data_IF_900100866295
#
_entry.id   IF_900100866295
#
_cell.length_a   1.000
_cell.length_b   1.000
_cell.length_c   1.000
_cell.angle_alpha   90.00
_cell.angle_beta   90.00
_cell.angle_gamma   90.00
#
_symmetry.space_group_name_H-M   'P 1'
#
loop_
_entity.id
_entity.type
_entity.pdbx_description
1 polymer ?
#
# COMPACT_ATOMS: atom_id res chain seq x y z
N UNK A 1 -3.19 -17.48 9.36
CA UNK A 1 -2.91 -18.70 8.50
C UNK A 1 -3.85 -19.15 7.78
N UNK A 2 -3.83 -18.73 6.45
CA UNK A 2 -5.66 -19.22 6.02
C UNK A 2 -5.27 -21.45 5.49
N UNK A 3 -6.77 -21.42 5.50
CA UNK A 3 -6.68 -22.97 5.37
C UNK A 3 -5.76 -23.46 4.74
N UNK A 4 -5.71 -24.68 4.17
CA UNK A 4 -4.71 -25.43 3.60
C UNK A 4 -4.91 -25.64 1.91
N UNK A 5 -6.20 -25.61 2.25
CA UNK A 5 -7.23 -26.43 0.72
C UNK A 5 -7.10 -24.35 0.11
N UNK A 6 -7.04 -23.47 0.67
CA UNK A 6 -7.11 -22.39 0.42
C UNK A 6 -5.21 -21.88 -0.34
N UNK A 7 -4.10 -22.12 0.11
CA UNK A 7 -3.00 -22.58 -0.81
C UNK A 7 -2.96 -23.45 -1.74
N UNK A 8 -3.62 -24.14 -1.42
CA UNK A 8 -3.20 -25.36 -2.31
C UNK A 8 -4.43 -25.05 -3.92
N UNK A 9 -5.52 -24.29 -3.87
CA UNK A 9 -6.45 -23.87 -4.73
C UNK A 9 -5.61 -22.96 -5.63
N UNK A 10 -4.97 -22.12 -4.85
CA UNK A 10 -4.48 -20.97 -5.39
C UNK A 10 -3.00 -20.91 -6.21
N UNK A 11 -2.32 -22.08 -5.91
CA UNK A 11 -0.83 -22.66 -6.46
C UNK A 11 -1.74 -23.63 -7.71
N UNK A 12 -2.94 -24.49 -7.83
CA UNK A 12 -3.76 -24.93 -8.91
C UNK A 12 -4.13 -23.74 -9.54
N UNK A 13 -4.77 -23.08 -9.74
CA UNK A 13 -4.62 -21.69 -10.37
C UNK A 13 -3.60 -21.33 -11.08
N UNK A 14 -2.54 -20.86 -9.91
CA UNK A 14 -1.20 -20.46 -11.24
C UNK A 14 -0.41 -21.24 -12.05
N UNK A 15 -0.90 -22.61 -11.54
CA UNK A 15 -0.26 -23.55 -12.52
C UNK A 15 -0.72 -23.47 -13.85
N UNK A 16 -2.79 -23.34 -13.75
CA UNK A 16 -3.02 -23.43 -15.03
C UNK A 16 -3.05 -22.30 -16.06
N UNK A 17 -2.54 -21.30 -15.20
CA UNK A 17 -1.90 -19.66 -16.03
C UNK A 17 -0.29 -19.69 -16.46
N UNK A 18 0.86 -20.41 -15.67
CA UNK A 18 2.14 -20.80 -16.41
C UNK A 18 2.36 -21.97 -16.19
N UNK A 19 2.06 -22.73 -17.59
CA UNK A 19 2.04 -24.17 -17.74
C UNK A 19 3.03 -24.79 -17.77
N UNK A 20 4.36 -24.44 -18.20
CA UNK A 20 5.44 -25.06 -18.44
C UNK A 20 6.47 -24.58 -17.59
N UNK A 21 7.91 -25.27 -17.26
CA UNK A 21 9.11 -25.05 -16.42
C UNK A 21 8.84 -24.49 -14.94
N UNK A 22 9.68 -24.06 -14.45
CA UNK A 22 9.72 -23.97 -12.59
C UNK A 22 9.49 -22.53 -12.13
N UNK A 23 8.39 -22.74 -11.60
CA UNK A 23 8.11 -21.33 -10.88
C UNK A 23 8.94 -20.61 -9.73
N UNK A 24 9.88 -20.17 -9.69
CA UNK A 24 10.22 -19.85 -8.46
C UNK A 24 9.88 -18.60 -7.54
N UNK A 25 9.94 -18.76 -6.17
CA UNK A 25 9.27 -18.36 -5.42
C UNK A 25 10.44 -17.75 -4.00
N UNK A 26 10.91 -16.89 -4.22
CA UNK A 26 11.95 -16.01 -3.05
C UNK A 26 11.47 -15.70 -1.70
N UNK A 27 11.47 -16.51 -0.92
CA UNK A 27 11.62 -15.83 0.26
C UNK A 27 12.86 -15.00 1.07
N UNK A 28 11.73 -14.53 2.00
CA UNK A 28 12.85 -13.21 2.80
C UNK A 28 13.83 -13.90 3.59
N UNK A 29 15.12 -12.97 3.94
CA UNK A 29 16.20 -12.81 4.94
C UNK A 29 15.73 -12.45 5.82
N UNK A 30 16.69 -12.46 6.90
CA UNK A 30 16.97 -11.28 8.09
C UNK A 30 17.71 -10.60 7.88
N UNK A 31 17.45 -9.18 7.97
CA UNK A 31 18.18 -8.03 7.89
C UNK A 31 18.98 -6.96 9.22
N UNK A 32 20.12 -7.19 8.86
CA UNK A 32 20.66 -6.46 9.76
C UNK A 32 20.32 -5.20 10.14
N UNK A 33 20.23 -4.73 11.80
CA UNK A 33 20.29 -3.02 11.89
C UNK A 33 21.50 -2.23 11.60
N UNK A 34 22.81 -3.37 12.30
CA UNK A 34 24.00 -2.92 12.54
C UNK A 34 24.85 -3.63 12.17
N UNK A 35 24.62 -4.95 12.90
CA UNK A 35 25.59 -5.97 12.71
C UNK A 35 24.67 -7.36 12.56
N UNK A 36 24.70 -8.58 11.92
CA UNK A 36 24.09 -9.46 11.32
C UNK A 36 22.97 -10.60 12.63
N UNK A 37 23.58 -10.32 13.75
CA UNK A 37 22.48 -10.89 14.78
C UNK A 37 21.75 -9.94 15.41
N UNK A 38 21.64 -8.64 15.17
CA UNK A 38 20.79 -7.51 15.64
C UNK A 38 19.81 -6.89 14.25
N UNK A 39 18.39 -7.40 13.88
CA UNK A 39 17.57 -7.87 12.70
C UNK A 39 16.71 -6.74 13.15
N UNK A 40 16.57 -6.26 11.94
CA UNK A 40 14.98 -5.39 11.86
C UNK A 40 13.95 -6.62 11.77
N UNK A 41 12.75 -6.15 12.13
CA UNK A 41 11.48 -6.77 12.16
C UNK A 41 11.15 -7.52 10.73
N UNK A 42 11.48 -9.02 10.54
CA UNK A 42 11.61 -9.66 9.98
C UNK A 42 9.90 -9.98 9.87
N UNK A 43 9.94 -9.66 7.84
CA UNK A 43 8.41 -9.66 7.33
C UNK A 43 8.89 -10.63 6.08
N UNK A 44 8.08 -11.80 5.43
CA UNK A 44 8.20 -12.32 4.48
C UNK A 44 7.46 -11.84 3.06
N UNK A 45 8.00 -12.03 2.05
CA UNK A 45 7.58 -11.96 0.35
C UNK A 45 6.01 -12.19 0.49
N UNK A 46 5.20 -10.90 0.30
CA UNK A 46 3.76 -10.98 0.18
C UNK A 46 3.12 -11.97 -1.02
N UNK A 47 4.36 -12.34 -2.15
CA UNK A 47 3.82 -13.28 -2.90
C UNK A 47 3.91 -15.08 -2.53
N UNK A 48 5.14 -14.94 -1.48
CA UNK A 48 5.48 -16.20 -0.83
C UNK A 48 4.56 -16.48 -0.28
N UNK A 49 4.03 -15.39 0.49
CA UNK A 49 2.94 -15.42 1.77
C UNK A 49 1.36 -15.77 1.29
N UNK A 50 1.10 -15.37 -0.08
CA UNK A 50 0.32 -15.92 -0.84
C UNK A 50 -0.13 -17.03 -1.53
N UNK A 51 1.03 -18.01 -1.72
CA UNK A 51 1.02 -19.09 -1.92
C UNK A 51 1.26 -20.18 -1.00
N UNK A 52 1.88 -19.63 -0.04
CA UNK A 52 2.71 -20.64 1.03
C UNK A 52 2.26 -20.14 1.81
N UNK A 53 2.14 -19.33 2.84
CA UNK A 53 0.88 -18.83 3.90
C UNK A 53 2.53 -19.36 5.32
N UNK A 54 3.91 -19.77 4.78
CA UNK A 54 4.99 -19.49 5.85
C UNK A 54 5.96 -18.55 6.25
N UNK A 55 5.69 -17.84 7.16
CA UNK A 55 6.55 -16.66 8.07
C UNK A 55 7.52 -17.39 8.05
N UNK A 56 8.48 -17.70 7.59
CA UNK A 56 10.17 -18.07 8.16
C UNK A 56 11.01 -17.69 6.81
N UNK A 57 12.08 -17.16 7.96
CA UNK A 57 13.48 -16.71 7.29
C UNK A 57 13.92 -17.49 6.26
N UNK A 58 14.17 -17.19 5.29
CA UNK A 58 15.35 -18.33 4.23
C UNK A 58 14.75 -19.51 3.85
N UNK A 59 13.10 -18.92 3.34
CA UNK A 59 12.57 -20.38 2.46
C UNK A 59 12.90 -19.68 1.03
N UNK A 60 12.34 -20.66 0.36
CA UNK A 60 12.49 -20.12 -1.27
C UNK A 60 11.02 -21.56 -1.26
N UNK A 61 10.74 -21.46 -2.51
CA UNK A 61 9.55 -22.74 -2.98
C UNK A 61 9.95 -22.86 -4.40
N UNK A 62 9.73 -24.16 -4.92
CA UNK A 62 9.37 -24.29 -6.17
C UNK A 62 8.13 -24.66 -6.78
N UNK A 63 7.46 -24.77 -8.00
CA UNK A 63 6.16 -25.14 -8.67
C UNK A 63 7.08 -25.81 -9.49
N UNK A 64 6.67 -26.91 -10.22
CA UNK A 64 7.36 -27.82 -11.38
C UNK A 64 5.84 -27.14 -12.13
N UNK A 65 5.35 -26.72 -13.24
CA UNK A 65 4.42 -26.36 -13.72
C UNK A 65 4.14 -27.64 -14.52
N UNK A 66 5.12 -28.41 -15.46
CA UNK A 66 5.29 -29.44 -16.06
C UNK A 66 4.62 -30.78 -15.23
N UNK A 67 5.38 -31.13 -13.91
CA UNK A 67 4.97 -31.89 -13.44
C UNK A 67 3.68 -31.91 -12.76
N UNK A 68 3.12 -30.49 -12.29
CA UNK A 68 2.55 -30.21 -10.94
C UNK A 68 3.49 -30.06 -9.56
N UNK A 69 4.24 -30.49 -9.45
CA UNK A 69 5.01 -31.23 -8.14
C UNK A 69 5.03 -29.51 -7.31
N UNK A 70 5.60 -30.03 -6.12
CA UNK A 70 5.57 -28.41 -5.40
C UNK A 70 6.70 -28.74 -4.62
N UNK A 71 7.67 -27.88 -4.16
CA UNK A 71 8.40 -28.44 -3.09
C UNK A 71 8.56 -26.79 -2.34
N UNK A 72 8.99 -27.00 -0.64
CA UNK A 72 9.00 -25.87 0.29
C UNK A 72 10.41 -26.19 0.37
N UNK A 73 11.67 -25.00 0.02
CA UNK A 73 13.00 -25.24 -0.33
C UNK A 73 13.53 -24.47 0.89
N UNK A 74 14.37 -25.34 2.16
CA UNK A 74 14.67 -24.90 3.12
C UNK A 74 15.64 -25.91 3.99
N UNK A 75 16.64 -25.29 5.14
CA UNK A 75 16.73 -26.44 6.05
C UNK A 75 15.99 -26.64 7.26
N UNK A 76 16.30 -28.12 7.46
CA UNK A 76 15.14 -28.75 8.88
C UNK A 76 16.06 -28.08 9.91
N UNK A 77 15.28 -27.98 10.84
CA UNK A 77 15.93 -27.40 12.08
C UNK A 77 16.69 -28.38 13.02
N UNK A 78 17.94 -27.45 13.15
CA UNK A 78 19.15 -28.48 14.25
C UNK A 78 18.79 -28.07 15.67
N UNK A 79 19.78 -29.42 16.58
CA UNK A 79 19.53 -28.35 17.39
C UNK A 79 20.13 -27.56 17.90
N UNK A 80 21.23 -26.65 17.45
CA UNK A 80 21.52 -25.52 17.42
C UNK A 80 20.16 -24.55 17.99
N UNK A 81 19.32 -24.66 16.31
CA UNK A 81 18.43 -23.48 16.77
C UNK A 81 17.09 -24.15 17.29
N UNK A 82 16.97 -25.53 17.95
CA UNK A 82 16.32 -25.72 19.55
C UNK A 82 16.80 -24.96 20.49
N UNK A 83 18.62 -25.05 20.64
CA UNK A 83 18.96 -24.80 21.94
C UNK A 83 18.36 -22.72 22.02
N UNK A 84 18.64 -22.40 20.65
CA UNK A 84 18.92 -21.14 21.01
C UNK A 84 16.96 -20.48 21.01
N UNK A 85 16.02 -20.90 20.05
CA UNK A 85 14.65 -20.40 19.47
C UNK A 85 13.49 -21.96 20.02
N UNK A 86 13.74 -22.61 20.61
CA UNK A 86 12.77 -23.36 21.23
C UNK A 86 12.87 -24.62 20.26
N UNK A 87 12.01 -25.47 20.64
CA UNK A 87 11.68 -26.19 19.44
C UNK A 87 10.37 -26.15 18.92
N UNK A 88 10.57 -26.03 17.29
CA UNK A 88 9.79 -25.47 16.49
C UNK A 88 9.81 -26.87 15.63
N UNK A 89 8.22 -26.44 14.52
CA UNK A 89 7.60 -27.67 13.93
C UNK A 89 8.85 -27.70 12.64
N UNK A 90 8.82 -28.94 12.47
CA UNK A 90 9.58 -29.45 11.44
C UNK A 90 8.96 -28.73 9.55
N UNK A 91 10.49 -28.28 9.18
CA UNK A 91 9.75 -27.77 7.68
C UNK A 91 9.13 -28.66 6.95
N UNK A 92 8.96 -30.04 7.10
CA UNK A 92 8.05 -30.98 6.20
C UNK A 92 6.89 -30.89 7.10
N UNK A 93 6.78 -30.89 8.44
CA UNK A 93 5.45 -30.11 8.95
C UNK A 93 4.84 -28.98 8.59
N UNK A 94 5.95 -27.88 8.11
CA UNK A 94 5.19 -26.39 7.99
C UNK A 94 4.97 -26.68 6.66
N UNK A 95 5.61 -27.14 5.67
CA UNK A 95 4.95 -27.40 4.22
C UNK A 95 3.28 -28.31 4.21
N UNK A 96 3.18 -29.50 5.18
CA UNK A 96 2.21 -29.85 4.91
C UNK A 96 1.19 -29.00 5.55
N UNK A 97 1.02 -27.83 6.54
CA UNK A 97 0.11 -27.08 6.82
C UNK A 97 -0.39 -26.20 5.34
N UNK A 98 0.26 -26.06 4.81
CA UNK A 98 0.09 -25.10 3.41
C UNK A 98 -0.03 -26.24 1.84
N UNK A 99 0.09 -27.38 2.38
CA UNK A 99 -0.34 -28.27 1.01
C UNK A 99 0.97 -28.84 0.28
N UNK A 100 2.24 -28.47 1.01
CA UNK A 100 3.15 -28.98 0.01
C UNK A 100 3.64 -30.58 0.97
N UNK A 101 3.76 -31.53 0.06
CA UNK A 101 3.99 -32.50 0.65
C UNK A 101 5.35 -32.70 0.36
N UNK A 102 6.47 -32.05 -0.13
CA UNK A 102 7.78 -32.54 -0.22
C UNK A 102 8.52 -31.50 -0.39
N UNK A 103 9.69 -31.82 0.28
CA UNK A 103 10.45 -30.12 0.63
C UNK A 103 11.91 -30.50 0.32
N UNK A 104 12.95 -29.48 -0.08
CA UNK A 104 13.93 -29.70 -0.45
C UNK A 104 15.39 -28.85 -0.01
N UNK A 105 15.96 -29.35 0.63
CA UNK A 105 17.32 -28.78 1.34
C UNK A 105 17.98 -27.43 0.63
N UNK A 106 18.39 -26.23 1.52
CA UNK A 106 18.24 -24.92 0.39
C UNK A 106 19.89 -25.27 -0.45
N UNK A 107 20.79 -26.73 -0.31
CA UNK A 107 21.64 -26.40 -1.17
C UNK A 107 21.58 -27.06 -1.97
N UNK A 108 20.39 -27.63 -2.53
CA UNK A 108 19.86 -28.86 -3.41
C UNK A 108 19.01 -27.55 -4.89
N UNK A 109 18.89 -25.96 -4.37
CA UNK A 109 18.16 -25.17 -5.03
C UNK A 109 19.18 -24.92 -6.54
N UNK A 110 20.44 -24.71 -6.23
CA UNK A 110 20.95 -24.21 -7.20
C UNK A 110 21.27 -25.30 -8.07
N UNK A 111 21.44 -26.41 -8.25
CA UNK A 111 21.84 -27.67 -8.70
C UNK A 111 20.21 -27.90 -9.84
N UNK A 112 19.38 -27.87 -8.76
CA UNK A 112 17.97 -27.67 -9.49
C UNK A 112 17.61 -26.82 -10.69
N UNK A 113 18.07 -25.57 -10.62
CA UNK A 113 18.09 -24.58 -11.18
C UNK A 113 18.92 -24.90 -12.23
N UNK A 114 20.14 -24.79 -12.20
CA UNK A 114 21.24 -25.04 -13.58
C UNK A 114 20.77 -26.12 -14.14
N UNK A 115 20.36 -27.12 -13.52
CA UNK A 115 20.05 -28.42 -14.34
C UNK A 115 18.38 -28.02 -15.33
N UNK A 116 17.04 -27.49 -14.77
CA UNK A 116 16.31 -26.87 -15.70
C UNK A 116 17.06 -26.41 -16.86
N UNK A 117 17.69 -25.26 -16.41
CA UNK A 117 17.73 -24.02 -17.13
C UNK A 117 19.01 -25.14 -18.83
N UNK A 118 19.96 -26.30 -18.08
CA UNK A 118 20.82 -27.12 -19.36
C UNK A 118 19.69 -27.34 -20.01
N UNK A 119 18.60 -28.38 -19.08
CA UNK A 119 17.43 -29.00 -19.51
C UNK A 119 16.56 -28.08 -21.12
N UNK A 120 17.05 -26.74 -20.95
CA UNK A 120 16.52 -25.67 -21.85
C UNK A 120 15.15 -25.42 -21.33
N UNK A 121 14.75 -25.58 -19.75
CA UNK A 121 13.11 -25.65 -19.45
C UNK A 121 13.62 -23.94 -19.01
N UNK A 122 12.36 -23.07 -18.95
CA UNK A 122 11.71 -22.18 -18.09
C UNK A 122 12.35 -21.74 -16.73
N UNK A 123 12.76 -21.42 -16.14
CA UNK A 123 13.10 -20.56 -14.90
C UNK A 123 12.06 -19.46 -14.63
N UNK A 124 10.87 -19.27 -14.15
CA UNK A 124 10.07 -18.25 -14.20
C UNK A 124 10.52 -17.52 -12.66
N UNK A 125 10.80 -16.37 -12.61
CA UNK A 125 10.31 -15.55 -10.93
C UNK A 125 10.24 -14.26 -11.21
N UNK A 126 9.92 -13.61 -10.47
CA UNK A 126 9.02 -12.03 -10.14
C UNK A 126 10.58 -11.18 -9.69
N UNK A 127 10.01 -9.62 -10.03
CA UNK A 127 11.08 -9.30 -10.37
C UNK A 127 11.53 -8.81 -9.30
N UNK A 128 13.17 -8.77 -8.72
CA UNK A 128 13.31 -8.96 -7.24
C UNK A 128 13.37 -7.77 -6.78
N UNK A 129 12.85 -7.33 -5.77
CA UNK A 129 13.04 -5.67 -4.70
C UNK A 129 14.29 -5.54 -3.69
N UNK A 130 14.84 -7.26 -3.59
CA UNK A 130 15.70 -7.07 -2.15
C UNK A 130 17.51 -7.34 -3.11
N UNK A 131 18.12 -6.91 -2.80
CA UNK A 131 19.74 -7.02 -3.13
C UNK A 131 19.72 -8.39 -3.25
N UNK A 132 19.88 -8.88 -2.18
CA UNK A 132 19.94 -10.33 -1.53
C UNK A 132 19.51 -11.71 -2.52
N UNK A 133 17.89 -10.95 -3.07
CA UNK A 133 17.12 -11.50 -4.21
C UNK A 133 17.84 -11.79 -5.67
N UNK A 134 18.57 -10.73 -5.89
CA UNK A 134 19.34 -10.50 -6.85
C UNK A 134 20.77 -11.11 -7.07
N UNK A 135 21.26 -11.20 -6.23
CA UNK A 135 22.25 -11.71 -5.73
C UNK A 135 22.50 -13.39 -5.55
N UNK A 136 21.39 -13.74 -5.30
CA UNK A 136 20.69 -15.27 -5.13
C UNK A 136 20.27 -16.17 -7.06
N UNK A 137 19.61 -15.18 -6.99
CA UNK A 137 19.59 -15.12 -8.75
C UNK A 137 20.73 -15.10 -9.61
N UNK A 138 21.41 -14.34 -9.52
CA UNK A 138 22.74 -14.37 -10.24
C UNK A 138 23.37 -15.71 -9.81
N UNK A 139 23.95 -16.49 -8.77
CA UNK A 139 24.70 -17.80 -8.10
C UNK A 139 23.86 -18.60 -8.79
N UNK A 140 22.26 -18.88 -8.60
CA UNK A 140 21.49 -19.97 -9.04
C UNK A 140 21.59 -19.99 -10.41
N UNK A 141 21.41 -18.97 -11.05
CA UNK A 141 21.25 -19.21 -13.06
C UNK A 141 22.13 -19.20 -13.35
N UNK A 142 23.48 -17.87 -13.36
CA UNK A 142 24.66 -17.48 -13.85
C UNK A 142 24.56 -16.57 -14.79
N UNK A 143 23.04 -15.76 -14.83
CA UNK A 143 22.67 -14.67 -15.15
C UNK A 143 23.28 -13.61 -14.43
N UNK A 144 23.91 -12.64 -15.44
CA UNK A 144 24.85 -11.38 -14.92
C UNK A 144 23.61 -10.39 -14.04
N UNK A 145 24.10 -9.70 -13.19
CA UNK A 145 23.18 -9.31 -12.01
C UNK A 145 22.80 -7.88 -13.07
N UNK A 146 22.86 -7.71 -13.99
CA UNK A 146 22.64 -6.49 -15.17
C UNK A 146 21.12 -7.36 -15.94
N UNK A 147 21.28 -8.62 -16.45
CA UNK A 147 20.18 -9.10 -17.05
C UNK A 147 18.93 -10.08 -16.09
N UNK A 148 19.47 -9.70 -14.74
CA UNK A 148 17.91 -10.37 -14.24
C UNK A 148 16.81 -9.62 -14.03
N UNK A 149 16.90 -8.41 -13.88
CA UNK A 149 15.37 -7.82 -14.13
C UNK A 149 15.09 -7.38 -15.27
N UNK A 150 15.68 -7.84 -16.02
CA UNK A 150 14.81 -8.30 -17.37
C UNK A 150 14.59 -9.73 -17.81
N UNK A 151 14.95 -10.99 -17.10
CA UNK A 151 14.69 -11.95 -17.31
C UNK A 151 13.65 -12.41 -15.86
N UNK A 152 12.83 -11.58 -15.22
CA UNK A 152 11.79 -11.74 -14.82
C UNK A 152 10.49 -11.72 -15.56
N UNK A 153 9.48 -13.14 -15.45
CA UNK A 153 8.89 -13.42 -16.41
C UNK A 153 7.82 -12.70 -16.20
N UNK A 154 7.60 -12.36 -17.57
CA UNK A 154 5.77 -11.97 -17.89
C UNK A 154 4.80 -12.42 -17.51
N UNK A 155 4.76 -13.73 -18.00
CA UNK A 155 3.81 -14.65 -17.81
C UNK A 155 3.25 -14.90 -16.19
N UNK A 156 4.51 -15.00 -15.39
CA UNK A 156 4.24 -15.51 -14.12
C UNK A 156 3.99 -13.64 -13.35
N UNK A 157 4.57 -12.77 -13.81
CA UNK A 157 3.78 -11.61 -13.05
C UNK A 157 2.31 -11.37 -13.54
N UNK A 158 2.23 -11.16 -14.48
CA UNK A 158 0.63 -11.56 -15.44
C UNK A 158 -0.70 -12.06 -14.42
N UNK A 159 0.03 -13.69 -14.22
CA UNK A 159 -0.71 -14.96 -13.46
C UNK A 159 -0.97 -14.13 -11.85
N UNK A 160 0.18 -14.03 -11.48
CA UNK A 160 0.08 -13.41 -9.87
C UNK A 160 -0.70 -11.78 -9.74
N UNK A 161 -0.66 -10.96 -10.60
CA UNK A 161 -1.63 -9.87 -10.57
C UNK A 161 -2.83 -10.56 -10.62
N UNK A 162 -3.52 -11.20 -11.74
CA UNK A 162 -4.86 -11.71 -11.70
C UNK A 162 -5.10 -12.30 -11.03
N UNK A 163 -4.39 -12.87 -10.13
CA UNK A 163 -4.87 -13.66 -8.69
C UNK A 163 -5.04 -12.50 -7.58
N UNK A 164 -4.17 -11.83 -7.26
CA UNK A 164 -3.82 -10.86 -6.07
C UNK A 164 -5.17 -9.85 -6.02
N UNK A 165 -5.43 -9.45 -7.41
CA UNK A 165 -6.18 -8.16 -7.75
C UNK A 165 -7.58 -8.54 -7.16
N UNK A 166 -7.98 -9.58 -7.24
CA UNK A 166 -9.68 -10.32 -6.81
C UNK A 166 -9.18 -10.84 -5.74
N UNK A 167 -9.67 -10.34 -4.68
CA UNK A 167 -9.82 -10.67 -3.00
C UNK A 167 -11.06 -11.21 -3.11
N UNK A 168 -10.31 -12.87 -2.32
CA UNK A 168 -11.74 -13.85 -2.42
C UNK A 168 -12.30 -13.31 -0.70
N UNK A 169 -13.70 -13.87 -0.15
CA UNK A 169 -14.14 -13.52 0.93
C UNK A 169 -13.50 -13.63 2.01
N UNK A 170 -12.33 -14.60 2.23
CA UNK A 170 -11.23 -14.87 3.48
C UNK A 170 -10.64 -14.27 3.66
N UNK A 171 -9.91 -13.25 2.57
CA UNK A 171 -9.00 -12.35 2.25
C UNK A 171 -9.64 -10.75 2.60
N UNK A 172 -11.11 -10.51 2.43
CA UNK A 172 -11.65 -9.36 2.63
C UNK A 172 -11.86 -8.87 4.46
N UNK A 173 -12.34 -10.63 4.95
CA UNK A 173 -12.27 -10.85 5.99
C UNK A 173 -10.59 -10.33 7.18
N UNK A 174 -9.70 -10.74 6.57
CA UNK A 174 -8.51 -10.22 7.25
C UNK A 174 -8.44 -8.89 6.78
N UNK A 175 -8.79 -8.10 5.97
CA UNK A 175 -8.64 -6.73 5.44
C UNK A 175 -9.30 -6.20 6.31
N UNK A 176 -11.14 -6.50 6.57
CA UNK A 176 -11.52 -5.93 7.79
C UNK A 176 -10.31 -5.63 9.16
N UNK A 177 -10.08 -7.01 9.80
CA UNK A 177 -9.27 -6.80 10.94
C UNK A 177 -7.96 -5.71 10.55
N UNK A 178 -7.72 -5.80 9.56
CA UNK A 178 -6.44 -4.85 9.56
C UNK A 178 -7.24 -3.07 9.76
N UNK A 179 -8.35 -2.95 9.07
CA UNK A 179 -8.99 -1.29 8.77
C UNK A 179 -9.27 -1.35 10.35
N UNK A 180 -10.27 -2.37 10.99
CA UNK A 180 -10.90 -2.00 12.36
C UNK A 180 -9.60 -1.72 13.35
N UNK A 181 -8.49 -2.68 13.46
CA UNK A 181 -7.42 -2.22 14.26
C UNK A 181 -6.56 -0.53 14.00
N UNK A 182 -6.91 -0.31 12.94
CA UNK A 182 -6.17 0.75 11.75
C UNK A 182 -6.85 2.08 12.59
N UNK A 183 -8.25 1.54 12.38
CA UNK A 183 -9.64 2.37 13.15
C UNK A 183 -9.51 2.98 14.68
N UNK A 184 -9.22 1.65 15.25
CA UNK A 184 -8.69 2.25 16.71
C UNK A 184 -7.34 2.96 16.93
N UNK A 185 -6.13 2.82 15.64
CA UNK A 185 -5.04 3.37 15.67
C UNK A 185 -5.33 4.71 15.95
N UNK A 186 -6.32 5.54 14.96
CA UNK A 186 -6.29 7.20 14.84
C UNK A 186 -7.42 7.32 15.91
N UNK A 187 -8.16 6.66 16.36
CA UNK A 187 -9.37 7.03 17.75
C UNK A 187 -8.19 7.41 18.91
N UNK A 188 -7.41 6.28 18.93
CA UNK A 188 -6.37 6.93 19.77
C UNK A 188 -5.31 7.48 20.06
N UNK A 189 -4.84 8.07 18.51
CA UNK A 189 -3.90 9.50 18.16
C UNK A 189 -4.70 10.13 18.39
N UNK A 190 -6.39 10.69 18.04
CA UNK A 190 -7.40 11.69 17.57
C UNK A 190 -7.15 12.29 19.31
N UNK A 191 -6.89 11.06 20.23
CA UNK A 191 -7.61 11.40 21.96
C UNK A 191 -6.01 11.57 22.51
N UNK A 192 -4.80 10.91 22.04
CA UNK A 192 -3.81 11.37 22.06
C UNK A 192 -2.75 12.44 22.32
N UNK A 193 -3.38 13.41 21.09
CA UNK A 193 -3.15 14.37 20.48
C UNK A 193 -2.89 15.73 21.69
N UNK A 194 -2.09 16.27 22.23
CA UNK A 194 -2.85 17.35 23.01
C UNK A 194 -1.68 18.98 22.90
N UNK A 195 -1.90 19.80 23.00
CA UNK A 195 -1.25 20.59 22.58
C UNK A 195 -0.23 20.80 23.74
N UNK A 196 1.22 21.26 23.16
CA UNK A 196 2.73 20.89 24.15
C UNK A 196 2.91 19.58 23.94
N UNK A 197 2.76 18.65 23.69
CA UNK A 197 3.42 17.30 23.12
C UNK A 197 4.17 17.36 21.99
N UNK A 198 4.90 16.90 21.82
CA UNK A 198 5.60 16.21 20.78
C UNK A 198 4.78 15.19 19.70
N UNK A 199 4.82 15.16 17.71
CA UNK A 199 4.12 14.58 17.46
C UNK A 199 4.63 12.76 18.20
N UNK A 200 6.08 12.72 18.44
CA UNK A 200 6.64 11.33 18.50
C UNK A 200 5.83 10.56 19.80
N UNK A 201 5.26 11.43 20.74
CA UNK A 201 4.52 11.22 21.46
C UNK A 201 3.33 10.20 21.26
N UNK A 202 2.44 11.06 20.21
CA UNK A 202 1.12 10.06 19.78
C UNK A 202 1.74 9.14 18.82
N UNK A 203 2.73 8.91 17.80
CA UNK A 203 3.14 7.85 17.04
C UNK A 203 3.42 6.96 17.76
N UNK A 204 4.01 6.67 19.44
CA UNK A 204 4.36 5.80 20.36
C UNK A 204 2.90 5.19 20.60
N UNK A 205 1.87 6.37 20.52
CA UNK A 205 0.47 5.16 21.04
C UNK A 205 0.37 4.98 19.81
N UNK A 206 0.29 5.28 18.57
CA UNK A 206 -0.32 4.64 16.96
C UNK A 206 0.77 2.88 17.14
N UNK A 207 1.75 3.20 17.49
CA UNK A 207 2.47 1.85 16.85
C UNK A 207 2.63 0.76 18.20
N UNK A 208 2.29 1.40 19.57
CA UNK A 208 1.59 0.57 20.64
C UNK A 208 0.31 -0.22 20.54
N UNK A 209 -0.87 0.71 19.84
CA UNK A 209 -1.91 0.27 18.87
C UNK A 209 -2.50 -1.00 17.99
N UNK A 210 -1.01 -0.79 17.41
CA UNK A 210 -0.66 -1.96 15.91
C UNK A 210 -0.23 -3.09 16.60
N UNK A 211 0.45 -2.96 17.18
CA UNK A 211 1.01 -4.49 18.18
C UNK A 211 0.09 -4.86 18.78
N UNK A 212 -0.78 -4.43 19.28
CA UNK A 212 -1.83 -4.94 20.52
C UNK A 212 -2.91 -5.64 19.72
N UNK A 213 -2.98 -4.93 18.58
CA UNK A 213 -3.50 -5.45 17.74
C UNK A 213 -3.51 -7.20 17.26
N UNK A 214 -2.18 -7.84 17.76
CA UNK A 214 -1.99 -8.86 17.29
C UNK A 214 -0.85 -8.68 15.85
N UNK A 215 -0.72 -7.73 15.14
CA UNK A 215 0.07 -7.54 14.21
C UNK A 215 1.26 -6.52 13.81
N UNK A 216 1.22 -5.61 12.84
CA UNK A 216 2.58 -4.24 12.87
C UNK A 216 1.40 -3.65 12.55
N UNK A 217 2.72 -2.34 12.19
CA UNK A 217 2.72 -0.95 10.74
C UNK A 217 2.79 -2.08 9.17
N UNK A 218 1.35 -1.74 8.88
CA UNK A 218 1.62 -2.05 7.22
C UNK A 218 2.84 -1.15 6.43
N UNK A 219 2.79 0.43 7.14
CA UNK A 219 3.77 1.25 6.40
C UNK A 219 4.72 2.17 7.38
N UNK A 220 5.52 2.55 7.38
CA UNK A 220 5.83 3.49 8.08
C UNK A 220 4.90 4.66 8.60
N UNK A 221 4.67 5.24 9.66
CA UNK A 221 3.63 6.21 10.40
C UNK A 221 4.09 7.46 9.56
N UNK A 222 3.05 7.89 8.82
CA UNK A 222 3.30 9.52 9.10
C UNK A 222 1.98 10.28 9.82
N UNK A 223 2.77 10.85 10.63
CA UNK A 223 1.89 11.52 11.48
C UNK A 223 2.54 13.50 11.85
N UNK A 224 2.23 14.27 10.99
CA UNK A 224 2.62 15.35 11.14
C UNK A 224 2.02 16.62 11.62
N UNK A 225 2.28 17.84 11.80
CA UNK A 225 1.70 18.93 11.87
C UNK A 225 1.94 19.52 10.70
N UNK A 226 2.68 19.02 10.11
CA UNK A 226 3.59 19.71 8.34
C UNK A 226 2.66 18.76 7.10
N UNK A 227 1.25 18.81 7.20
CA UNK A 227 0.59 17.73 6.55
C UNK A 227 1.13 18.04 5.32
N UNK A 228 1.23 19.03 4.80
CA UNK A 228 1.99 19.51 3.09
C UNK A 228 3.07 18.51 2.32
N UNK A 229 3.54 18.06 3.87
CA UNK A 229 4.52 16.77 3.05
C UNK A 229 4.07 15.27 3.25
N UNK A 230 3.74 14.81 1.62
CA UNK A 230 3.18 13.57 1.69
C UNK A 230 3.72 12.27 2.49
N UNK A 231 4.56 11.77 2.39
CA UNK A 231 5.80 10.96 3.37
C UNK A 231 6.44 11.73 4.30
N UNK A 232 5.99 12.03 5.34
CA UNK A 232 6.66 12.56 6.42
C UNK A 232 7.12 11.63 7.46
N UNK A 233 8.21 11.00 7.44
CA UNK A 233 8.75 10.09 8.87
C UNK A 233 9.41 11.12 9.79
N UNK A 234 9.44 12.04 9.98
CA UNK A 234 9.93 13.29 11.01
C UNK A 234 8.70 13.83 11.93
N UNK A 235 9.35 12.95 13.26
CA UNK A 235 8.04 13.31 14.41
C UNK A 235 8.36 13.61 15.52
N UNK A 236 9.86 15.18 15.27
CA UNK A 236 10.14 15.84 16.48
C UNK A 236 8.89 17.11 16.61
N UNK A 237 8.13 17.26 15.66
CA UNK A 237 7.65 18.60 15.96
C UNK A 237 6.78 19.07 16.95
N UNK A 238 6.27 19.92 17.47
CA UNK A 238 5.62 20.20 18.61
C UNK A 238 4.21 20.58 18.31
N UNK A 239 3.37 19.55 19.13
CA UNK A 239 1.71 20.18 18.84
C UNK A 239 1.05 21.42 19.48
N UNK A 240 1.37 22.40 18.07
CA UNK A 240 0.73 24.16 18.89
C UNK A 240 -0.63 24.35 18.19
N UNK A 241 -1.17 25.07 19.02
CA UNK A 241 -2.72 25.42 19.16
C UNK A 241 -2.76 26.23 17.23
N UNK A 242 -4.01 26.09 16.51
CA UNK A 242 -4.00 26.40 15.02
C UNK A 242 -3.72 25.58 14.10
N UNK A 243 -2.97 24.59 14.65
CA UNK A 243 -2.20 23.43 13.55
C UNK A 243 -3.27 22.52 13.24
N UNK A 244 -3.36 22.02 12.08
CA UNK A 244 -3.60 20.90 12.14
C UNK A 244 -2.68 19.38 12.52
N UNK A 245 -3.15 17.97 12.30
CA UNK A 245 -2.84 17.00 12.89
C UNK A 245 -2.45 16.07 11.43
N UNK A 246 -2.04 15.66 10.41
CA UNK A 246 -2.45 14.56 9.68
C UNK A 246 -1.86 13.44 9.56
N UNK A 247 -2.82 12.83 10.40
CA UNK A 247 -2.87 11.48 10.33
C UNK A 247 -2.39 10.16 9.07
N UNK A 248 -1.70 9.56 8.88
CA UNK A 248 -1.90 8.41 7.87
C UNK A 248 -0.94 7.26 8.46
N UNK A 249 -1.61 6.56 8.51
CA UNK A 249 -1.23 5.04 9.45
C UNK A 249 -2.01 4.08 9.29
N UNK A 250 -1.74 2.51 8.99
CA UNK A 250 -2.53 1.48 9.20
C UNK A 250 -1.97 0.09 9.70
N UNK A 251 -2.53 -0.71 10.29
CA UNK A 251 -2.27 -1.97 10.29
C UNK A 251 -1.79 -2.72 9.55
N UNK A 252 -1.03 -3.77 9.73
CA UNK A 252 -0.64 -4.95 9.31
C UNK A 252 -1.00 -6.57 10.11
N UNK A 253 -2.21 -6.96 9.85
CA UNK A 253 -2.75 -8.25 10.67
C UNK A 253 -1.64 -9.42 10.86
N UNK A 254 -1.52 -10.25 11.44
CA UNK A 254 -1.04 -11.39 11.66
C UNK A 254 -1.04 -12.11 10.52
N UNK A 255 -1.76 -11.84 9.32
CA UNK A 255 -1.99 -12.60 8.23
C UNK A 255 -1.54 -11.78 7.06
N UNK A 256 -0.76 -10.45 7.51
CA UNK A 256 0.07 -10.15 6.43
C UNK A 256 -0.73 -9.37 5.41
N UNK A 257 -2.24 -8.70 6.05
CA UNK A 257 -3.51 -8.56 5.30
C UNK A 257 -3.20 -6.69 5.56
N UNK A 258 -2.93 -5.76 4.97
CA UNK A 258 -3.11 -4.17 5.70
C UNK A 258 -4.28 -3.44 5.67
N UNK A 259 -4.23 -2.21 6.19
CA UNK A 259 -5.44 -1.38 6.52
C UNK A 259 -4.53 -0.09 6.49
N UNK A 260 -5.20 0.69 5.54
CA UNK A 260 -4.46 2.42 5.36
C UNK A 260 -5.59 3.21 5.28
N UNK A 261 -5.47 3.67 6.12
CA UNK A 261 -6.47 5.14 6.37
C UNK A 261 -5.29 6.45 7.05
N UNK A 262 -6.05 7.22 6.38
CA UNK A 262 -5.76 8.98 6.89
C UNK A 262 -6.41 9.46 7.29
N UNK A 263 -6.43 9.81 8.27
CA UNK A 263 -7.48 11.09 9.33
C UNK A 263 -6.77 12.37 9.25
N UNK A 264 -7.34 13.84 9.41
CA UNK A 264 -6.89 14.99 9.88
C UNK A 264 -7.69 15.20 10.59
N UNK A 265 -7.34 16.18 11.77
CA UNK A 265 -7.95 16.68 12.96
C UNK A 265 -7.10 17.63 13.56
N UNK A 266 -7.65 18.89 14.25
CA UNK A 266 -7.17 19.93 14.91
C UNK A 266 -6.41 19.60 16.03
N UNK A 267 -4.75 20.33 16.32
CA UNK A 267 -4.56 19.97 17.84
C UNK A 267 -5.15 20.94 19.06
N UNK A 268 -6.17 21.67 18.20
CA UNK A 268 -6.90 22.09 19.21
C UNK A 268 -8.14 21.20 19.73
N UNK A 269 -9.66 21.84 20.55
CA UNK A 269 -10.52 20.66 20.36
C UNK A 269 -11.21 20.30 19.33
N UNK A 270 -11.43 21.78 18.75
CA UNK A 270 -12.21 22.38 17.31
C UNK A 270 -11.35 22.80 16.48
N UNK A 271 -11.88 22.56 14.85
CA UNK A 271 -11.56 22.94 13.96
C UNK A 271 -12.15 24.92 14.25
N UNK A 272 -10.81 25.56 13.49
CA UNK A 272 -10.95 26.66 13.02
C UNK A 272 -11.77 27.01 11.66
N UNK A 273 -12.40 27.80 11.77
CA UNK A 273 -13.38 28.07 10.38
C UNK A 273 -12.42 27.96 8.97
N UNK A 274 -11.41 27.91 8.49
CA UNK A 274 -10.41 28.40 7.57
C UNK A 274 -9.89 26.50 7.06
N UNK A 275 -10.25 25.92 8.30
CA UNK A 275 -9.51 24.47 8.70
C UNK A 275 -10.95 23.55 7.86
N UNK A 276 -12.13 23.97 8.77
CA UNK A 276 -13.27 23.82 8.61
C UNK A 276 -13.95 23.54 6.76
N UNK A 277 -13.45 25.17 6.29
CA UNK A 277 -13.45 24.99 5.01
C UNK A 277 -13.05 24.06 3.78
N UNK A 278 -11.63 24.19 3.50
CA UNK A 278 -10.60 22.93 3.45
C UNK A 278 -11.19 21.33 3.30
N UNK A 279 -11.54 21.15 5.36
CA UNK A 279 -11.60 20.06 5.88
C UNK A 279 -13.06 19.49 5.11
N UNK A 280 -13.69 20.30 4.82
CA UNK A 280 -15.30 20.04 4.38
C UNK A 280 -15.28 19.47 2.53
N UNK A 281 -14.61 20.51 2.34
CA UNK A 281 -13.73 20.16 0.63
C UNK A 281 -13.18 18.85 0.58
N UNK A 282 -12.38 18.56 1.26
CA UNK A 282 -11.67 16.97 1.04
C UNK A 282 -12.88 15.98 1.59
N UNK A 283 -13.27 15.90 2.44
CA UNK A 283 -14.03 15.28 2.61
C UNK A 283 -15.56 15.22 1.25
N UNK A 284 -15.61 16.18 1.26
CA UNK A 284 -16.85 15.93 -0.28
C UNK A 284 -16.45 15.00 -1.42
N UNK A 285 -15.12 15.53 -1.42
CA UNK A 285 -14.10 14.94 -2.59
C UNK A 285 -13.80 13.38 -2.28
N UNK A 286 -13.83 12.91 -0.78
CA UNK A 286 -14.19 11.38 -0.61
C UNK A 286 -15.48 10.75 -1.05
N UNK A 287 -16.43 11.78 0.36
CA UNK A 287 -17.89 10.90 -0.10
C UNK A 287 -18.28 11.08 -2.09
N UNK A 288 -17.79 12.11 -2.76
CA UNK A 288 -18.33 11.91 -4.47
C UNK A 288 -17.30 11.01 -4.86
N UNK A 289 -16.49 10.36 -4.54
CA UNK A 289 -15.35 9.30 -5.47
C UNK A 289 -15.91 7.85 -4.46
N UNK A 290 -16.12 7.87 -3.42
CA UNK A 290 -17.19 6.71 -2.78
C UNK A 290 -18.38 6.80 -3.20
N UNK A 291 -19.41 7.32 -3.92
CA UNK A 291 -20.16 7.46 -4.50
C UNK A 291 -19.97 6.86 -5.96
N UNK A 292 -19.08 6.91 -6.42
CA UNK A 292 -18.79 6.52 -7.93
C UNK A 292 -18.43 5.43 -8.03
N UNK A 293 -18.45 4.55 -7.22
CA UNK A 293 -17.44 3.31 -7.20
C UNK A 293 -18.25 2.13 -7.41
N UNK A 294 -18.28 1.67 -8.41
CA UNK A 294 -18.47 0.37 -9.24
C UNK A 294 -17.87 -0.44 -10.30
N UNK A 295 -18.32 -1.26 -10.31
CA UNK A 295 -17.95 -2.45 -11.66
C UNK A 295 -18.05 -1.02 -12.67
N UNK A 296 -16.87 -1.17 -13.78
CA UNK A 296 -16.84 -0.22 -15.20
C UNK A 296 -16.26 0.68 -15.04
N UNK A 297 -16.75 1.66 -14.29
CA UNK A 297 -16.19 2.91 -13.67
C UNK A 297 -14.14 3.29 -13.70
N UNK A 298 -13.73 3.88 -14.48
CA UNK A 298 -12.31 3.77 -14.77
C UNK A 298 -12.04 4.31 -13.27
N UNK A 299 -11.03 4.03 -12.78
CA UNK A 299 -10.30 4.54 -11.41
C UNK A 299 -9.78 5.99 -11.48
N UNK A 300 -9.32 6.41 -12.76
CA UNK A 300 -9.20 8.18 -13.75
C UNK A 300 -10.62 8.89 -13.48
N UNK A 301 -11.60 8.61 -13.74
CA UNK A 301 -12.76 9.04 -13.26
C UNK A 301 -13.23 9.59 -12.21
N UNK A 302 -12.65 8.53 -11.30
CA UNK A 302 -12.88 8.87 -9.88
C UNK A 302 -11.52 9.83 -9.50
N UNK A 303 -9.88 10.10 -9.78
CA UNK A 303 -9.58 10.77 -9.42
C UNK A 303 -10.28 12.01 -10.38
N UNK A 304 -10.53 12.07 -11.42
CA UNK A 304 -11.33 13.53 -12.06
C UNK A 304 -12.40 14.12 -11.26
N UNK A 305 -13.33 13.13 -10.56
CA UNK A 305 -14.37 13.65 -9.72
C UNK A 305 -13.88 13.98 -8.27
N UNK A 306 -12.64 13.78 -7.98
CA UNK A 306 -12.06 14.45 -6.45
C UNK A 306 -11.28 15.60 -7.27
N UNK A 307 -10.75 15.67 -8.05
CA UNK A 307 -9.62 17.16 -8.75
C UNK A 307 -11.20 18.27 -9.14
N UNK A 308 -12.24 17.52 -9.77
CA UNK A 308 -13.23 18.52 -10.05
C UNK A 308 -13.84 19.33 -8.95
N UNK A 309 -13.70 18.56 -7.80
CA UNK A 309 -14.41 18.79 -6.18
C UNK A 309 -13.78 19.74 -5.48
N UNK A 310 -12.27 19.19 -5.33
CA UNK A 310 -11.62 20.46 -5.13
C UNK A 310 -11.24 21.77 -5.44
N UNK A 311 -11.47 21.59 -7.04
CA UNK A 311 -12.05 22.60 -7.59
C UNK A 311 -12.74 23.47 -7.53
N UNK A 312 -14.03 22.81 -7.44
CA UNK A 312 -15.44 23.67 -7.35
C UNK A 312 -15.06 24.55 -6.06
N UNK A 313 -15.04 23.72 -5.09
CA UNK A 313 -14.41 24.13 -3.33
C UNK A 313 -13.56 25.26 -3.77
N UNK A 314 -12.35 25.56 -4.15
CA UNK A 314 -11.13 26.23 -3.79
C UNK A 314 -11.99 27.11 -4.62
N UNK A 315 -12.67 27.48 -5.90
CA UNK A 315 -12.84 29.02 -6.17
C UNK A 315 -14.63 29.14 -5.44
N UNK A 316 -15.55 28.08 -4.71
CA UNK A 316 -15.91 28.99 -3.84
C UNK A 316 -15.34 30.18 -2.60
N UNK A 317 -14.33 29.41 -2.37
CA UNK A 317 -13.16 30.37 -1.43
C UNK A 317 -12.54 31.28 -1.97
N UNK A 318 -12.82 31.25 -3.06
CA UNK A 318 -12.14 32.87 -4.01
C UNK A 318 -10.39 32.43 -4.31
N UNK A 319 -10.26 31.05 -4.09
CA UNK A 319 -8.83 30.82 -4.28
C UNK A 319 -8.19 30.31 -5.84
N UNK A 320 -9.24 29.83 -6.21
CA UNK A 320 -9.25 29.98 -7.84
C UNK A 320 -10.28 30.89 -8.27
N UNK A 321 -10.21 30.78 -9.47
CA UNK A 321 -11.52 31.41 -10.87
C UNK A 321 -11.61 30.87 -12.01
N UNK A 322 -12.17 30.77 -12.98
CA UNK A 322 -12.26 30.55 -13.99
C UNK A 322 -13.33 29.30 -14.34
N UNK A 323 -13.49 28.72 -15.35
CA UNK A 323 -14.43 27.62 -15.52
C UNK A 323 -13.73 25.96 -15.08
N UNK A 324 -14.34 25.49 -14.12
CA UNK A 324 -13.82 24.08 -13.48
C UNK A 324 -13.52 23.04 -14.65
N UNK A 325 -13.78 22.82 -15.51
CA UNK A 325 -13.66 21.87 -16.50
C UNK A 325 -12.77 22.69 -17.05
N UNK A 326 -12.24 23.33 -17.42
CA UNK A 326 -11.18 24.33 -18.30
C UNK A 326 -9.61 23.80 -17.07
N UNK A 327 -9.85 24.44 -15.79
CA UNK A 327 -9.00 24.24 -15.03
C UNK A 327 -8.78 22.88 -14.51
N UNK A 328 -9.54 21.42 -14.86
CA UNK A 328 -9.28 19.99 -14.41
C UNK A 328 -8.45 19.71 -15.50
N UNK A 329 -8.90 19.85 -16.83
CA UNK A 329 -8.67 19.60 -17.89
C UNK A 329 -6.61 19.72 -18.31
N UNK A 330 -6.92 21.18 -17.53
CA UNK A 330 -4.71 21.55 -17.76
C UNK A 330 -4.31 21.38 -16.73
N UNK A 331 -4.82 20.67 -15.70
CA UNK A 331 -4.74 20.12 -14.38
C UNK A 331 -3.88 21.00 -13.31
N UNK A 332 -4.72 22.58 -13.51
CA UNK A 332 -4.44 23.66 -12.02
C UNK A 332 -4.83 22.52 -10.77
N UNK A 333 -5.55 21.48 -10.37
CA UNK A 333 -6.01 21.10 -9.52
C UNK A 333 -4.28 19.56 -9.01
N UNK A 334 -3.64 20.10 -9.93
CA UNK A 334 -2.95 19.44 -9.61
C UNK A 334 -1.72 20.48 -8.52
N UNK A 335 -1.87 21.62 -8.13
CA UNK A 335 -1.19 22.44 -7.34
C UNK A 335 -1.27 21.57 -5.99
N UNK A 336 -2.83 21.21 -5.86
CA UNK A 336 -3.61 21.09 -4.29
C UNK A 336 -3.87 19.56 -4.34
N UNK A 337 -4.04 19.16 -4.88
CA UNK A 337 -3.63 17.34 -5.32
C UNK A 337 -2.60 16.76 -5.93
N UNK A 338 -1.45 16.95 -5.25
CA UNK A 338 -0.33 16.38 -6.42
C UNK A 338 -0.04 14.43 -6.69
N UNK A 339 -1.06 13.96 -6.29
CA UNK A 339 -0.70 12.81 -5.83
C UNK A 339 -2.21 11.91 -6.41
N UNK A 340 -2.23 10.69 -6.64
CA UNK A 340 -3.47 9.82 -7.26
C UNK A 340 -4.70 10.06 -6.24
N UNK A 341 -5.33 9.61 -6.31
CA UNK A 341 -6.69 9.56 -5.49
C UNK A 341 -6.85 8.58 -4.58
N UNK A 342 -5.83 7.73 -5.16
CA UNK A 342 -5.63 6.06 -4.03
C UNK A 342 -5.09 4.98 -5.15
N UNK A 343 -5.02 3.86 -4.48
CA UNK A 343 -4.83 2.44 -5.05
C UNK A 343 -5.01 1.38 -4.75
N UNK A 344 -4.34 0.01 -5.32
CA UNK A 344 -5.04 -1.28 -5.25
C UNK A 344 -4.43 -1.92 -3.58
N UNK A 345 -4.85 -2.05 -2.84
CA UNK A 345 -4.49 -2.60 -1.17
C UNK A 345 -5.25 -4.19 -1.11
N UNK A 346 -4.02 -4.85 -0.48
CA UNK A 346 -4.29 -6.09 0.22
C UNK A 346 -3.17 -6.70 1.05
N UNK A 347 -2.27 -7.57 0.45
CA UNK A 347 -0.63 -7.98 1.49
C UNK A 347 -0.44 -6.91 1.61
N UNK A 348 0.51 -6.21 0.23
CA UNK A 348 0.64 -4.81 0.66
C UNK A 348 0.13 -3.81 0.71
N UNK A 349 0.45 -2.58 1.30
CA UNK A 349 -0.20 -1.05 1.13
C UNK A 349 -0.56 -0.83 0.11
N UNK A 350 0.43 -0.50 -0.97
CA UNK A 350 0.11 -0.22 -2.59
C UNK A 350 0.60 -2.05 -3.20
N UNK A 351 -1.07 -2.63 -3.40
CA UNK A 351 -0.21 -3.67 -3.30
C UNK A 351 0.27 -4.22 -4.62
N UNK A 352 1.23 -5.02 -4.99
CA UNK A 352 1.64 -5.61 -5.71
C UNK A 352 2.53 -4.73 -6.85
N UNK A 353 3.12 -3.29 -6.28
CA UNK A 353 3.59 -2.69 -6.35
C UNK A 353 4.95 -2.60 -7.53
N UNK A 354 5.63 -3.62 -6.41
CA UNK A 354 7.05 -3.78 -6.87
C UNK A 354 6.84 -5.21 -8.08
N UNK A 355 5.39 -5.35 -8.54
CA UNK A 355 5.69 -6.76 -9.92
C UNK A 355 5.10 -5.72 -11.09
N UNK A 356 5.21 -4.59 -10.90
CA UNK A 356 5.12 -3.02 -12.18
C UNK A 356 3.82 -2.39 -12.26
N UNK A 357 3.67 -1.40 -11.59
CA UNK A 357 2.49 -0.28 -11.44
C UNK A 357 1.94 -0.47 -12.34
N UNK A 358 2.30 0.02 -13.54
CA UNK A 358 1.34 -0.21 -15.13
C UNK A 358 0.99 -1.20 -15.65
N UNK A 359 1.38 -2.81 -15.11
CA UNK A 359 0.90 -4.01 -14.85
C UNK A 359 -0.99 -4.33 -13.93
N UNK A 360 -0.60 -3.49 -13.39
CA UNK A 360 -1.66 -3.26 -12.10
C UNK A 360 -2.70 -2.40 -12.52
N UNK A 361 -2.26 -0.92 -12.48
CA UNK A 361 -3.21 0.23 -12.81
C UNK A 361 -3.57 0.62 -13.91
N UNK A 362 -3.23 -0.05 -15.48
CA UNK A 362 -2.94 0.29 -16.67
C UNK A 362 -3.51 -0.87 -17.32
N UNK A 363 -4.14 -0.50 -18.56
CA UNK A 363 -4.50 -1.31 -19.56
C UNK A 363 -4.15 -1.09 -20.79
N UNK A 364 -3.98 -1.89 -22.30
CA UNK A 364 -4.01 -1.35 -23.32
C UNK A 364 -4.75 -0.04 -24.13
N UNK A 365 -4.47 1.01 -24.63
CA UNK A 365 -5.34 2.05 -24.68
C UNK A 365 -5.77 2.91 -23.52
N UNK A 366 -4.62 2.70 -22.36
CA UNK A 366 -4.91 3.79 -21.10
C UNK A 366 -3.37 4.12 -20.74
N UNK A 367 -2.77 4.51 -21.05
CA UNK A 367 -1.48 5.18 -20.57
C UNK A 367 -1.59 6.15 -20.00
N UNK A 368 -0.05 6.32 -18.51
CA UNK A 368 0.11 7.32 -17.54
C UNK A 368 0.37 8.17 -18.22
N UNK A 369 -0.06 9.36 -17.85
CA UNK A 369 0.01 10.64 -18.11
C UNK A 369 1.25 11.55 -17.80
N UNK A 370 1.64 12.66 -18.01
CA UNK A 370 3.27 13.34 -17.71
C UNK A 370 2.90 13.74 -16.88
N UNK A 371 1.20 14.63 -16.95
CA UNK A 371 0.95 16.30 -15.72
C UNK A 371 0.95 15.38 -14.51
N UNK A 372 1.45 16.64 -13.76
CA UNK A 372 1.30 16.23 -12.28
C UNK A 372 -0.02 15.62 -11.86
N UNK A 373 0.17 15.15 -10.38
CA UNK A 373 -1.20 14.52 -9.96
C UNK A 373 -1.27 13.43 -10.98
N UNK A 374 -1.42 13.70 -12.27
CA UNK A 374 -2.01 12.21 -12.95
C UNK A 374 -1.00 11.08 -13.20
N UNK A 375 0.66 11.72 -13.61
CA UNK A 375 1.72 10.67 -13.29
C UNK A 375 1.40 9.87 -11.75
N UNK A 376 1.20 10.33 -10.50
CA UNK A 376 1.32 9.65 -9.69
C UNK A 376 -0.15 8.82 -9.05
N UNK A 377 -1.14 8.74 -10.22
CA UNK A 377 -1.76 7.94 -10.90
C UNK A 377 -1.61 6.35 -10.45
N UNK A 378 -1.68 5.16 -9.17
CA UNK A 378 -1.48 4.20 -9.60
C UNK A 378 -2.39 3.16 -10.05
N UNK A 379 -3.55 3.79 -9.76
CA UNK A 379 -4.98 3.09 -11.09
C UNK A 379 -5.69 3.68 -11.84
N UNK A 380 -6.13 3.38 -13.08
CA UNK A 380 -6.92 4.29 -14.54
C UNK A 380 -7.34 3.21 -14.49
N UNK A 381 -7.61 2.00 -14.68
CA UNK A 381 -8.26 0.87 -15.40
C UNK A 381 -9.45 0.92 -14.59
N UNK A 382 -10.77 -0.28 -15.34
CA UNK A 382 -11.95 -0.23 -14.96
C UNK A 382 -11.56 -0.87 -13.58
N UNK A 383 -12.88 -0.39 -13.02
CA UNK A 383 -13.19 -1.34 -11.40
C UNK A 383 -13.75 -2.40 -11.50
N UNK A 384 -13.29 -3.62 -11.00
CA UNK A 384 -13.51 -5.04 -11.49
C UNK A 384 -14.07 -5.49 -9.87
N UNK A 385 -15.14 -6.64 -9.81
CA UNK A 385 -15.59 -6.95 -8.25
C UNK A 385 -14.60 -8.04 -8.14
N UNK A 386 -14.25 -7.70 -6.77
CA UNK A 386 -13.32 -8.00 -5.38
C UNK A 386 -11.75 -7.53 -5.73
N UNK A 387 -11.90 -6.06 -6.63
CA UNK A 387 -10.49 -5.21 -6.27
C UNK A 387 -10.92 -4.80 -5.11
N UNK A 388 -9.70 -4.23 -4.10
CA UNK A 388 -10.18 -3.67 -3.08
C UNK A 388 -8.88 -2.37 -2.79
N UNK A 389 -8.87 -1.24 -2.63
CA UNK A 389 -8.77 0.38 -2.85
C UNK A 389 -8.65 0.91 -1.99
N UNK A 390 -7.89 1.97 -1.89
CA UNK A 390 -7.92 3.01 -1.25
C UNK A 390 -8.70 4.11 -1.68
N UNK A 391 -9.57 5.34 -1.06
CA UNK A 391 -9.87 6.61 -1.09
C UNK A 391 -9.62 7.50 -0.89
N UNK A 392 -8.01 8.59 -1.19
CA UNK A 392 -7.46 9.08 -0.42
C UNK A 392 -7.30 10.71 -0.71
N UNK A 393 -8.23 11.60 -1.46
CA UNK A 393 -8.25 12.77 -1.97
C UNK A 393 -7.68 13.68 -0.77
N UNK A 394 -7.14 14.46 -1.16
CA UNK A 394 -6.09 15.37 -0.15
C UNK A 394 -6.29 16.86 -0.63
N UNK A 395 -5.96 18.03 0.04
CA UNK A 395 -6.10 19.12 -0.57
C UNK A 395 -4.47 19.75 0.44
N UNK A 396 -3.31 20.31 -0.35
CA UNK A 396 -2.09 20.89 0.65
C UNK A 396 -1.72 21.81 0.05
N UNK A 397 -1.68 23.00 0.82
CA UNK A 397 -0.93 23.91 0.36
C UNK A 397 1.00 23.93 0.26
N UNK A 398 1.70 23.87 -0.27
CA UNK A 398 2.90 23.47 -0.84
C UNK A 398 3.61 24.59 -0.68
N UNK A 399 4.17 25.66 -0.08
CA UNK A 399 4.66 26.51 -0.07
C UNK A 399 5.82 26.72 -1.15
N UNK A 400 6.59 26.00 -1.31
CA UNK A 400 7.85 25.59 -2.56
C UNK A 400 6.97 25.36 -3.91
N UNK A 401 5.73 24.48 -3.91
CA UNK A 401 5.24 24.25 -5.34
C UNK A 401 4.31 25.18 -5.81
N UNK A 402 3.67 26.08 -4.90
CA UNK A 402 3.03 27.50 -4.98
C UNK A 402 3.83 28.16 -5.28
N UNK A 403 5.18 28.52 -5.04
CA UNK A 403 5.99 29.57 -5.39
C UNK A 403 6.71 29.20 -6.17
N UNK A 404 7.07 28.08 -6.92
CA UNK A 404 7.79 27.88 -8.13
C UNK A 404 6.65 28.18 -9.15
N UNK A 405 5.03 27.22 -9.25
CA UNK A 405 4.15 27.83 -10.08
C UNK A 405 3.95 29.33 -10.19
N UNK A 406 3.72 30.35 -9.23
CA UNK A 406 4.16 31.66 -9.44
C UNK A 406 5.18 32.38 -9.91
N UNK A 407 6.24 31.56 -9.58
CA UNK A 407 7.61 32.47 -10.63
C UNK A 407 7.73 32.33 -11.98
N UNK A 408 6.84 30.86 -12.45
CA UNK A 408 6.90 30.75 -13.97
C UNK A 408 5.45 31.21 -14.66
N UNK A 409 4.90 32.18 -13.82
CA UNK A 409 3.69 32.57 -14.04
C UNK A 409 2.16 31.71 -14.55
N UNK A 410 2.51 30.39 -14.26
CA UNK A 410 2.03 29.38 -14.51
C UNK A 410 0.26 30.17 -14.06
N UNK A 411 -1.03 29.23 -14.97
CA UNK A 411 -2.09 29.85 -15.16
C UNK A 411 -2.83 30.72 -13.97
N UNK A 412 -2.13 32.35 -14.36
CA UNK A 412 -2.19 32.81 -13.44
C UNK A 412 -4.17 33.83 -13.92
N UNK A 413 -4.29 33.42 -14.58
CA UNK A 413 -6.06 33.47 -14.92
C UNK A 413 -7.04 32.78 -14.04
N UNK A 414 -6.41 31.51 -12.93
CA UNK A 414 -7.45 30.58 -12.71
C UNK A 414 -6.71 30.66 -11.48
N UNK A 415 -5.24 31.11 -10.76
CA UNK A 415 -4.97 30.74 -9.11
C UNK A 415 -4.54 32.36 -8.98
N UNK A 416 -5.20 32.62 -7.63
CA UNK A 416 -5.12 33.35 -6.76
C UNK A 416 -3.94 33.57 -5.90
N UNK A 417 -2.94 33.73 -6.61
CA UNK A 417 -1.32 33.25 -5.85
C UNK A 417 -0.97 34.55 -4.46
N UNK A 418 -1.71 35.56 -4.66
CA UNK A 418 -1.42 36.24 -3.32
C UNK A 418 -2.83 36.22 -2.15
N UNK A 419 -3.48 35.88 -2.88
CA UNK A 419 -4.15 34.48 -1.36
C UNK A 419 -4.17 33.30 -0.98
N UNK A 420 -3.22 32.71 -1.43
CA UNK A 420 -2.78 31.60 -1.65
C UNK A 420 -1.45 31.36 -0.39
N UNK A 421 -0.60 33.09 -0.07
CA UNK A 421 0.05 33.18 0.71
C UNK A 421 -0.11 33.14 2.12
N UNK A 422 -1.54 33.15 1.99
CA UNK A 422 -2.17 32.98 3.33
C UNK A 422 -2.72 31.63 4.09
N UNK A 423 -1.97 30.69 3.42
CA UNK A 423 -2.40 29.31 3.73
C UNK A 423 -1.19 28.40 3.73
N UNK A 424 0.41 29.44 3.64
CA UNK A 424 1.29 28.88 4.14
C UNK A 424 1.48 27.90 4.81
N UNK A 425 1.03 28.42 6.39
CA UNK A 425 1.02 27.38 7.33
C UNK A 425 0.21 26.70 7.43
N UNK A 426 -0.81 26.49 6.57
CA UNK A 426 -1.77 25.67 6.74
C UNK A 426 -1.81 24.09 6.20
N UNK A 427 -0.66 23.71 6.17
CA UNK A 427 -0.48 22.29 5.68
C UNK A 427 -1.30 21.64 4.82
N UNK A 428 -2.06 20.75 5.15
CA UNK A 428 -3.09 19.74 4.54
C UNK A 428 -3.32 18.97 4.97
N UNK A 429 -4.85 18.43 4.28
CA UNK A 429 -5.94 17.95 5.00
C UNK A 429 -5.77 16.50 3.54
N UNK A 430 -6.06 15.44 4.15
CA UNK A 430 -6.24 13.99 3.60
C UNK A 430 -7.66 13.54 4.28
N UNK A 431 -8.25 12.38 4.09
CA UNK A 431 -9.36 11.47 4.14
C UNK A 431 -9.08 10.48 3.84
N UNK A 432 -9.03 8.84 3.85
CA UNK A 432 -8.74 7.52 2.84
C UNK A 432 -9.75 6.97 4.00
N UNK A 433 -9.96 5.68 2.95
CA UNK A 433 -11.12 5.08 3.80
C UNK A 433 -10.62 3.69 2.42
N UNK A 434 -10.92 2.25 2.99
CA UNK A 434 -10.65 1.12 2.42
C UNK A 434 -11.72 0.49 2.03
N UNK A 435 -11.79 0.21 0.20
CA UNK A 435 -13.58 -0.33 -0.11
C UNK A 435 -12.88 -2.01 -1.10
N UNK A 436 -14.12 -2.34 -1.06
CA UNK A 436 -14.43 -3.50 -2.09
C UNK A 436 -15.09 -3.45 -2.94
N UNK A 437 -14.71 -3.39 -4.45
CA UNK A 437 -15.89 -3.12 -5.58
C UNK A 437 -16.62 -4.74 -5.05
N UNK A 438 -18.16 -4.22 -5.31
CA UNK A 438 -19.28 -5.36 -5.20
C UNK A 438 -19.54 -5.65 -7.02
N UNK A 439 -20.53 -6.39 -6.90
CA UNK A 439 -21.50 -6.68 -8.23
C UNK A 439 -22.40 -5.36 -8.34
N UNK A 440 -22.79 -4.59 -7.43
CA UNK A 440 -23.32 -3.28 -7.50
C UNK A 440 -22.94 -2.03 -6.86
N UNK A 441 -21.36 -2.14 -6.90
CA UNK A 441 -21.20 -0.34 -6.02
C UNK A 441 -19.46 -1.32 -5.34
N UNK A 442 -19.93 -0.47 -4.27
CA UNK A 442 -18.63 -0.64 -3.72
C UNK A 442 -19.10 -1.20 -2.11
N UNK A 443 -18.32 -1.18 -1.26
CA UNK A 443 -18.56 -1.81 0.33
C UNK A 443 -17.50 -1.40 0.88
N UNK A 444 -17.31 -0.59 1.90
CA UNK A 444 -16.42 -0.36 2.92
C UNK A 444 -16.05 -1.38 3.81
N UNK A 445 -14.85 -1.75 3.99
CA UNK A 445 -13.81 -2.52 4.13
C UNK A 445 -13.71 -2.26 5.69
N UNK A 446 -14.23 -2.84 6.85
CA UNK A 446 -13.99 -2.43 8.53
C UNK A 446 -15.24 -1.66 8.77
N UNK A 447 -14.95 -1.33 10.02
CA UNK A 447 -16.25 -0.46 10.55
C UNK A 447 -16.01 1.40 10.43
N UNK A 448 -16.87 2.01 9.96
CA UNK A 448 -16.98 3.43 9.50
C UNK A 448 -15.65 3.97 10.82
N UNK A 449 -14.84 4.44 10.39
CA UNK A 449 -13.74 5.73 11.01
C UNK A 449 -14.32 6.68 11.33
N UNK A 450 -14.95 7.90 12.23
CA UNK A 450 -15.08 9.00 12.51
C UNK A 450 -14.34 9.99 10.99
N UNK A 451 -15.07 10.66 10.30
CA UNK A 451 -14.17 11.89 9.44
C UNK A 451 -15.30 12.85 9.06
N UNK A 452 -16.37 12.74 9.73
CA UNK A 452 -16.89 13.85 9.59
C UNK A 452 -16.59 15.47 10.63
N UNK A 453 -16.52 16.39 10.40
CA UNK A 453 -16.00 18.06 11.24
C UNK A 453 -16.57 17.62 12.95
N UNK A 454 -18.28 16.84 13.11
CA UNK A 454 -18.58 16.70 14.47
C UNK A 454 -18.03 15.88 15.21
N UNK A 455 -17.58 14.55 14.30
CA UNK A 455 -17.34 13.41 14.86
C UNK A 455 -16.45 13.36 15.62
N UNK A 456 -14.96 13.87 14.20
CA UNK A 456 -13.74 14.23 15.62
C UNK A 456 -13.78 15.35 16.40
N UNK A 457 -14.51 16.14 16.54
CA UNK A 457 -14.44 17.27 17.38
C UNK A 457 -15.25 16.35 18.50
N UNK A 458 -16.01 15.52 18.38
CA UNK A 458 -16.60 14.71 19.49
C UNK A 458 -15.48 13.74 20.19
N UNK A 459 -14.53 13.16 19.18
CA UNK A 459 -13.27 12.36 20.21
C UNK A 459 -12.51 13.21 20.65
N UNK A 460 -12.67 15.06 20.64
CA UNK A 460 -11.55 15.59 21.10
C UNK A 460 -12.15 15.95 22.56
N UNK A 461 -13.26 15.65 23.12
CA UNK A 461 -13.75 16.40 24.61
C UNK A 461 -12.62 16.29 25.69
#
# INVERSE_FOLDING_TARGET
MFSTNTYASRRAKLKNQVSNGLLLFLGNEESGMNYTDNTYHFRQDSTFLYYFGLDKVGLAAIIDADSGEEWIVGDEITMDDVIWAGPQPTLQEQAGRVGVAKTLPKSALEATLKGALSAGRAVHFLPPYRPEHTLKLHHWTGWSLAEIPQKASMAFIMAVINQRSYKTDHEIIEMDKAVNISGQMHLNAIRATRMGKYEYEVVGTVHGTARSGGGDLAYPIILSVDGQTLHNHYHGNRLESGRLVLGDFGAETATYYAGDITRTWPVDKTFTEKQKEIYQIVLDANMNVINALRPGVKYLDCHLISWRTVTEGLKNLGLLEGDVDEMVALGVPALFMPHGVGHMIGMDVHDMENLGENYIGYREGLERSNLLGLKSLRLAKELEVGFALTIEPGTYFIPELIQLWESQGKFKEFIKYDKLKSYFDFGGVRIEDNYVITADGAKLIGEPIPKTIAEIEGLRC
#
